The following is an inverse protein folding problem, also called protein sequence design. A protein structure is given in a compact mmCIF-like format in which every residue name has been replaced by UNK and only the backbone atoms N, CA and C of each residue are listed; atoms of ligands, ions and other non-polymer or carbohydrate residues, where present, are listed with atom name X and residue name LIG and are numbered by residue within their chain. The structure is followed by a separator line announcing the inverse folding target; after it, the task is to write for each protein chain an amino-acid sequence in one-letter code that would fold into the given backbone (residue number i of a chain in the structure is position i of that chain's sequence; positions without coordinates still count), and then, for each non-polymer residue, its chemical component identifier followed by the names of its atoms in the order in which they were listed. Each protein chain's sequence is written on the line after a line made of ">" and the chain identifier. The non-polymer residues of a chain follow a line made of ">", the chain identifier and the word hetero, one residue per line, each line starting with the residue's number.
data_IF_313916875060
#
_entry.id   IF_313916875060
#
_cell.length_a   1.000
_cell.length_b   1.000
_cell.length_c   1.000
_cell.angle_alpha   90.00
_cell.angle_beta   90.00
_cell.angle_gamma   90.00
#
_symmetry.space_group_name_H-M   'P 1'
#
loop_
_entity.id
_entity.type
_entity.pdbx_description
1 polymer ?
#
# COMPACT_ATOMS: atom_id res chain seq x y z
N UNK A 1 -23.72 22.13 17.24
CA UNK A 1 -23.35 21.34 16.27
C UNK A 1 -22.29 19.99 17.24
N UNK A 2 -22.77 18.73 17.35
CA UNK A 2 -21.55 18.15 17.32
C UNK A 2 -21.07 17.23 16.68
N UNK A 3 -19.77 17.53 15.79
CA UNK A 3 -19.14 17.07 14.33
C UNK A 3 -18.55 15.98 15.35
N UNK A 4 -19.10 15.13 15.40
CA UNK A 4 -18.95 13.49 15.34
C UNK A 4 -17.54 13.34 14.63
N UNK A 5 -16.36 13.10 15.51
CA UNK A 5 -14.87 12.42 15.04
C UNK A 5 -15.02 11.13 14.18
N UNK A 6 -16.20 10.66 13.04
CA UNK A 6 -15.43 9.23 13.07
C UNK A 6 -14.14 8.89 12.29
N UNK A 7 -13.65 8.07 13.06
CA UNK A 7 -12.12 7.89 13.26
C UNK A 7 -11.27 8.01 11.77
N UNK A 8 -10.54 8.80 12.59
CA UNK A 8 -9.34 9.67 11.20
C UNK A 8 -8.22 8.62 11.53
N UNK A 9 -8.76 7.40 10.72
CA UNK A 9 -7.64 6.21 10.23
C UNK A 9 -6.48 6.76 8.70
N UNK A 10 -5.30 7.15 9.44
CA UNK A 10 -4.83 7.82 8.22
C UNK A 10 -5.28 7.72 7.06
N UNK A 11 -5.59 8.40 6.35
CA UNK A 11 -6.20 8.29 4.45
C UNK A 11 -4.47 7.25 3.90
N UNK A 12 -4.90 6.73 3.62
CA UNK A 12 -3.70 5.89 2.55
C UNK A 12 -3.47 6.85 1.51
N UNK A 13 -1.77 6.92 1.59
CA UNK A 13 -1.32 7.84 0.22
C UNK A 13 -1.59 7.19 -0.95
N UNK A 14 -1.74 6.26 -1.05
CA UNK A 14 -1.88 5.68 -2.60
C UNK A 14 -2.91 4.68 -2.56
N UNK A 15 -3.93 4.97 -2.46
CA UNK A 15 -5.07 3.81 -1.96
C UNK A 15 -5.84 3.11 -3.21
N UNK A 16 -5.34 3.32 -4.24
CA UNK A 16 -5.47 2.30 -5.51
C UNK A 16 -4.37 1.47 -5.34
N UNK A 17 -2.70 1.63 -5.47
CA UNK A 17 -2.29 0.80 -5.42
C UNK A 17 -1.82 0.26 -3.58
N UNK A 18 -2.47 0.36 -3.08
CA UNK A 18 -2.33 -0.34 -2.01
C UNK A 18 -3.70 -1.66 -1.79
N UNK A 19 -4.49 -1.02 -2.84
CA UNK A 19 -5.94 -1.75 -2.55
C UNK A 19 -5.29 -3.32 -4.17
N UNK A 20 -4.37 -2.94 -4.80
CA UNK A 20 -4.28 -4.29 -5.60
C UNK A 20 -3.51 -4.47 -5.19
N UNK A 21 -2.19 -4.29 -3.99
CA UNK A 21 -1.24 -4.70 -3.38
C UNK A 21 -1.76 -5.90 -2.38
N UNK A 22 -2.92 -5.39 -1.85
CA UNK A 22 -4.08 -6.28 -0.89
C UNK A 22 -4.50 -7.43 -1.63
N UNK A 23 -4.72 -7.13 -3.09
CA UNK A 23 -5.52 -8.38 -3.70
C UNK A 23 -4.46 -9.26 -4.25
N UNK A 24 -2.84 -9.02 -4.23
CA UNK A 24 -1.91 -9.50 -4.77
C UNK A 24 -1.48 -10.25 -4.05
N UNK A 25 -1.39 -9.85 -2.66
CA UNK A 25 -1.35 -10.77 -1.29
C UNK A 25 -2.09 -11.45 -1.07
N UNK A 26 -3.58 -11.32 -1.31
CA UNK A 26 -4.55 -12.52 -1.01
C UNK A 26 -4.30 -13.57 -1.98
N UNK A 27 -3.96 -13.45 -3.40
CA UNK A 27 -3.68 -14.35 -4.45
C UNK A 27 -2.33 -15.22 -4.08
N UNK A 28 -1.16 -14.71 -3.87
CA UNK A 28 -0.51 -15.34 -3.40
C UNK A 28 -0.21 -16.25 -1.92
N UNK A 29 -1.29 -15.91 -1.19
CA UNK A 29 -1.88 -16.77 0.09
C UNK A 29 -2.59 -18.20 -0.79
N UNK A 30 -3.18 -18.09 -1.27
CA UNK A 30 -4.29 -18.38 -1.81
C UNK A 30 -3.30 -19.71 -2.93
N UNK A 31 -2.02 -19.34 -3.22
CA UNK A 31 -1.54 -20.40 -3.68
C UNK A 31 -0.35 -20.84 -2.72
N UNK A 32 -0.47 -20.95 -1.92
CA UNK A 32 0.71 -21.12 -0.64
C UNK A 32 1.82 -20.43 -0.91
N UNK A 33 2.22 -19.58 -1.45
CA UNK A 33 3.38 -18.69 -1.50
C UNK A 33 3.47 -17.55 -0.42
N UNK A 34 4.57 -17.99 0.18
CA UNK A 34 4.85 -16.96 1.62
C UNK A 34 5.40 -15.31 1.04
N UNK A 35 4.69 -14.70 1.92
CA UNK A 35 4.96 -13.13 1.10
C UNK A 35 5.66 -12.11 2.30
N UNK A 36 6.61 -11.93 1.90
CA UNK A 36 7.94 -11.32 2.93
C UNK A 36 7.77 -9.83 2.85
N UNK A 37 7.85 -9.41 3.79
CA UNK A 37 7.81 -7.93 3.96
C UNK A 37 8.77 -6.99 2.97
N UNK A 38 9.36 -7.59 2.29
CA UNK A 38 10.61 -6.98 1.22
C UNK A 38 10.01 -7.53 -0.20
N UNK A 39 9.16 -8.09 -0.29
CA UNK A 39 8.48 -8.68 -1.38
C UNK A 39 7.10 -7.69 -1.93
N UNK A 40 6.70 -7.29 -0.50
CA UNK A 40 5.46 -6.40 -0.47
C UNK A 40 5.53 -4.69 -0.90
N UNK A 41 7.06 -4.77 -0.15
CA UNK A 41 7.62 -3.21 -0.52
C UNK A 41 7.96 -3.07 -1.82
N UNK A 42 8.95 -4.16 -2.50
CA UNK A 42 9.03 -4.08 -3.98
C UNK A 42 7.97 -4.34 -4.67
N UNK A 43 7.26 -4.92 -4.51
CA UNK A 43 5.36 -5.21 -5.30
C UNK A 43 4.68 -3.30 -5.68
N UNK A 44 5.07 -3.03 -4.38
CA UNK A 44 4.15 -1.52 -4.23
C UNK A 44 5.34 -0.60 -5.07
N UNK A 45 6.83 -0.59 -4.61
CA UNK A 45 7.03 0.56 -5.62
C UNK A 45 7.27 0.09 -7.22
N UNK A 46 6.67 -0.76 -7.52
CA UNK A 46 6.94 -1.48 -8.86
C UNK A 46 5.19 -1.06 -9.32
N UNK A 47 4.14 -1.12 -8.63
CA UNK A 47 3.08 -0.55 -8.79
C UNK A 47 3.24 1.02 -9.26
N UNK A 48 3.84 1.93 -8.22
CA UNK A 48 3.96 3.32 -8.17
C UNK A 48 4.54 3.71 -9.50
N UNK A 49 5.68 2.54 -9.73
CA UNK A 49 6.78 3.13 -10.83
C UNK A 49 6.17 2.96 -12.17
N UNK A 50 5.37 1.52 -12.25
CA UNK A 50 4.64 1.32 -13.72
C UNK A 50 3.14 1.74 -13.97
N UNK A 51 2.27 1.03 -13.17
CA UNK A 51 0.56 1.00 -13.12
C UNK A 51 0.07 2.44 -13.15
N UNK A 52 0.81 3.18 -11.75
CA UNK A 52 0.37 4.88 -11.11
C UNK A 52 1.10 5.56 -11.81
N UNK A 53 2.28 5.16 -12.50
CA UNK A 53 3.60 6.48 -13.00
C UNK A 53 2.23 7.57 -13.50
N UNK A 54 1.10 7.37 -13.85
CA UNK A 54 0.63 8.68 -14.26
C UNK A 54 -0.41 9.11 -13.29
N UNK A 55 -0.86 8.62 -12.20
CA UNK A 55 -1.82 8.46 -11.27
C UNK A 55 -0.95 9.46 -9.79
N UNK A 56 0.39 9.01 -9.97
CA UNK A 56 1.22 9.13 -8.83
C UNK A 56 2.82 10.12 -9.16
N UNK A 57 2.44 10.79 -9.70
CA UNK A 57 3.55 11.15 -10.26
C UNK A 57 4.76 11.19 -9.97
N UNK A 58 4.65 11.56 -8.35
CA UNK A 58 6.05 11.98 -7.68
C UNK A 58 6.23 10.91 -6.43
N UNK A 59 5.21 9.16 -6.58
CA UNK A 59 5.40 8.30 -5.73
C UNK A 59 6.70 7.78 -5.85
N UNK A 60 7.33 7.60 -6.89
CA UNK A 60 8.69 7.11 -6.65
C UNK A 60 9.54 7.96 -5.87
N UNK A 61 10.06 9.64 -6.19
CA UNK A 61 10.86 10.03 -5.00
C UNK A 61 10.34 10.08 -3.66
N UNK A 62 8.79 9.89 -3.41
CA UNK A 62 8.69 10.44 -2.02
C UNK A 62 8.09 9.03 -1.33
N UNK A 63 7.88 7.50 -2.05
CA UNK A 63 7.97 6.42 -1.31
C UNK A 63 9.14 5.62 -0.83
N UNK A 64 9.25 6.27 0.57
CA UNK A 64 10.32 5.33 0.84
C UNK A 64 10.29 3.92 0.95
N UNK A 65 8.78 3.25 1.01
CA UNK A 65 8.87 1.92 1.36
C UNK A 65 9.27 1.76 3.13
N UNK A 66 8.94 2.38 3.75
CA UNK A 66 9.09 2.54 5.09
C UNK A 66 8.51 1.38 5.78
N UNK A 67 9.80 0.95 6.83
CA UNK A 67 8.36 -0.25 7.92
C UNK A 67 7.76 0.36 8.50
N UNK A 68 7.23 1.43 9.19
CA UNK A 68 6.04 2.39 9.56
C UNK A 68 5.03 2.40 8.25
N UNK A 69 5.50 2.48 7.12
CA UNK A 69 4.28 2.73 6.20
C UNK A 69 3.79 1.06 5.90
N UNK A 70 4.91 0.05 6.16
CA UNK A 70 4.57 -1.51 5.82
C UNK A 70 3.67 -1.58 7.42
N UNK A 71 3.77 -1.73 8.26
CA UNK A 71 3.06 -1.60 9.62
C UNK A 71 1.50 -1.03 9.71
N UNK A 72 1.19 -0.04 8.98
CA UNK A 72 0.22 0.87 8.80
C UNK A 72 -0.48 0.15 7.85
N UNK A 73 0.16 -0.38 6.71
CA UNK A 73 -0.28 -1.24 5.43
C UNK A 73 -0.76 -2.27 6.14
N UNK A 74 -0.33 -3.02 6.93
CA UNK A 74 -0.38 -4.79 7.50
C UNK A 74 -1.69 -4.38 8.49
N UNK A 75 -1.49 -3.62 9.05
CA UNK A 75 -2.81 -2.85 10.52
C UNK A 75 -4.28 -2.20 9.69
N UNK A 76 -4.03 -2.31 8.43
CA UNK A 76 -5.37 -1.60 7.95
C UNK A 76 -6.14 -2.73 6.95
#
# INVERSE_FOLDING_TARGET
>A
KTSRRVGSGASSLYPLAENLLKEWIVERRQKGIAVTSKDVKFHMTNLLSNEFKLSYSNALNTFKASDLWLNLFMNR
#
